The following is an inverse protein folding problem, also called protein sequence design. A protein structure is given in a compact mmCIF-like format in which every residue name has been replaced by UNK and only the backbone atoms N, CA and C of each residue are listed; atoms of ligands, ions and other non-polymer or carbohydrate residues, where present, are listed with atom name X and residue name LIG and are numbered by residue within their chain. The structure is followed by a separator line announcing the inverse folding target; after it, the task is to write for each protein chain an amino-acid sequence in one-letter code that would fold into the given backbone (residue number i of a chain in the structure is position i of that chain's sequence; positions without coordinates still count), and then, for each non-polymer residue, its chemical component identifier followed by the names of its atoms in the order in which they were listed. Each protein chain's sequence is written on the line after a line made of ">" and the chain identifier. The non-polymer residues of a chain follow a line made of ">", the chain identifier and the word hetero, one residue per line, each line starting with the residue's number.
data_IF_470927739598
#
_entry.id   IF_470927739598
#
_cell.length_a   1.000
_cell.length_b   1.000
_cell.length_c   1.000
_cell.angle_alpha   90.00
_cell.angle_beta   90.00
_cell.angle_gamma   90.00
#
_symmetry.space_group_name_H-M   'P 1'
#
loop_
_entity.id
_entity.type
_entity.pdbx_description
1 polymer ?
#
# COMPACT_ATOMS: atom_id res chain seq x y z
N UNK A 1 33.58 22.27 41.11
CA UNK A 1 32.34 22.04 42.05
C UNK A 1 31.15 21.87 40.22
N UNK A 2 30.59 20.66 39.84
CA UNK A 2 29.69 21.49 38.78
C UNK A 2 27.98 20.99 39.58
N UNK A 3 27.21 21.86 39.59
CA UNK A 3 26.08 21.85 39.80
C UNK A 3 25.65 21.09 38.95
N UNK A 4 25.14 19.15 39.65
CA UNK A 4 23.68 19.16 38.53
C UNK A 4 22.99 19.94 39.05
N UNK A 5 22.09 20.80 37.74
CA UNK A 5 20.38 21.31 37.53
C UNK A 5 20.11 20.26 37.25
N UNK A 6 18.77 20.05 38.11
CA UNK A 6 17.71 18.80 38.45
C UNK A 6 16.66 19.78 37.28
N UNK A 7 15.99 19.37 36.11
CA UNK A 7 14.85 19.92 35.50
C UNK A 7 14.32 18.91 35.94
N UNK A 8 13.74 19.85 36.72
CA UNK A 8 11.97 19.39 37.01
C UNK A 8 10.82 19.71 35.94
N UNK A 9 10.45 18.53 34.86
CA UNK A 9 9.82 19.54 33.85
C UNK A 9 8.84 17.45 32.99
N UNK A 10 7.41 17.87 33.10
CA UNK A 10 7.11 16.32 32.57
C UNK A 10 7.62 16.24 31.54
N UNK A 11 8.45 15.10 30.87
CA UNK A 11 8.75 14.46 29.32
C UNK A 11 7.88 13.31 29.26
N UNK A 12 7.72 13.07 28.31
CA UNK A 12 6.78 12.34 27.34
C UNK A 12 8.37 11.42 26.60
N UNK A 13 7.80 10.37 27.16
CA UNK A 13 8.92 9.58 25.88
C UNK A 13 8.34 8.54 25.09
N UNK A 14 8.45 8.02 23.64
CA UNK A 14 7.79 7.03 23.17
C UNK A 14 8.91 6.15 22.30
N UNK A 15 8.94 4.59 21.92
CA UNK A 15 10.25 4.35 21.07
C UNK A 15 9.54 3.74 19.88
N UNK A 16 9.61 3.86 18.66
CA UNK A 16 9.45 3.47 17.85
C UNK A 16 10.80 3.28 16.47
N UNK A 17 10.53 2.37 15.85
CA UNK A 17 11.48 1.72 14.82
C UNK A 17 12.62 1.81 15.11
N UNK A 18 13.32 1.74 16.19
CA UNK A 18 14.62 2.41 16.28
C UNK A 18 15.15 3.59 16.75
N UNK A 19 13.77 4.38 17.11
CA UNK A 19 14.51 5.64 17.54
C UNK A 19 13.27 6.15 18.31
N UNK A 20 14.24 6.99 19.32
CA UNK A 20 13.23 7.41 20.27
C UNK A 20 12.57 8.79 20.40
N UNK A 21 11.62 9.11 20.31
CA UNK A 21 11.17 10.58 20.61
C UNK A 21 10.84 10.94 22.11
N UNK A 22 11.43 11.92 22.55
CA UNK A 22 11.61 12.38 23.38
C UNK A 22 10.47 13.63 23.87
N UNK A 23 9.50 14.24 24.21
CA UNK A 23 8.79 15.45 24.45
C UNK A 23 8.79 16.17 25.89
N UNK A 24 9.18 17.06 25.82
CA UNK A 24 9.37 17.84 27.02
C UNK A 24 9.08 19.81 26.64
N UNK A 25 9.03 20.33 27.39
CA UNK A 25 9.39 21.51 27.42
C UNK A 25 10.33 22.81 27.66
N UNK A 26 11.29 23.98 27.36
CA UNK A 26 12.12 23.79 27.45
C UNK A 26 12.79 24.69 28.62
N UNK A 27 13.40 24.31 28.95
CA UNK A 27 13.92 25.30 30.53
C UNK A 27 13.56 26.56 30.83
N UNK A 28 14.18 27.63 29.95
CA UNK A 28 13.76 29.02 29.79
C UNK A 28 12.67 29.19 28.48
N UNK A 29 11.73 30.37 28.82
CA UNK A 29 11.12 30.45 28.19
C UNK A 29 11.51 31.56 26.62
N UNK A 30 12.84 31.48 26.65
CA UNK A 30 13.60 32.34 25.47
C UNK A 30 14.57 31.11 25.06
N UNK A 31 14.32 30.03 25.10
CA UNK A 31 15.35 29.36 24.73
C UNK A 31 15.96 29.71 23.29
N UNK A 32 17.35 29.61 23.18
CA UNK A 32 18.31 29.93 21.66
C UNK A 32 17.57 28.61 21.50
N UNK A 33 18.07 29.01 19.56
CA UNK A 33 18.31 27.44 18.84
C UNK A 33 19.80 26.73 19.54
N UNK A 34 20.89 27.24 19.88
CA UNK A 34 22.02 26.85 20.70
C UNK A 34 21.58 26.11 22.12
N UNK A 35 20.65 27.04 22.98
CA UNK A 35 20.32 26.01 24.08
C UNK A 35 19.23 24.52 23.95
N UNK A 36 18.46 24.94 22.99
CA UNK A 36 17.86 23.41 22.52
C UNK A 36 18.50 22.22 22.17
N UNK A 37 20.01 22.63 21.08
CA UNK A 37 20.38 21.63 20.35
C UNK A 37 21.27 20.61 21.50
N UNK A 38 21.67 22.01 22.52
CA UNK A 38 22.55 21.55 23.83
C UNK A 38 21.55 20.43 24.48
N UNK A 39 20.32 20.80 25.01
CA UNK A 39 19.39 20.00 25.71
C UNK A 39 19.09 18.93 25.01
N UNK A 40 18.75 18.55 23.38
CA UNK A 40 18.72 17.97 22.59
C UNK A 40 19.77 16.71 22.81
N UNK A 41 21.34 17.28 22.87
CA UNK A 41 22.06 16.40 22.83
C UNK A 41 22.08 15.77 24.38
N UNK A 42 21.85 16.61 25.24
CA UNK A 42 21.94 15.41 26.56
C UNK A 42 20.95 14.23 27.00
N UNK A 43 20.00 14.70 26.20
CA UNK A 43 18.43 13.72 26.29
C UNK A 43 19.21 12.18 25.53
N UNK A 44 19.38 12.88 24.39
CA UNK A 44 20.59 11.90 23.28
C UNK A 44 21.08 10.88 23.82
N UNK A 45 22.37 11.63 24.55
CA UNK A 45 23.59 11.13 24.88
C UNK A 45 22.96 9.94 26.28
N UNK A 46 22.08 10.49 27.50
CA UNK A 46 21.07 9.57 28.17
C UNK A 46 20.53 8.25 27.76
N UNK A 47 19.64 8.77 26.89
CA UNK A 47 19.01 7.74 26.21
C UNK A 47 20.02 6.35 25.58
N UNK A 48 20.62 6.93 24.66
CA UNK A 48 22.04 6.17 23.67
C UNK A 48 23.05 5.39 24.65
N UNK A 49 23.41 5.99 25.44
CA UNK A 49 24.08 5.30 26.61
C UNK A 49 23.22 4.03 27.47
N UNK A 50 21.84 4.60 27.75
CA UNK A 50 21.11 3.17 28.08
C UNK A 50 20.46 2.06 27.05
N UNK A 51 20.23 2.37 26.13
CA UNK A 51 19.40 1.52 24.73
C UNK A 51 20.56 1.60 23.74
N UNK A 52 21.24 0.61 23.66
CA UNK A 52 22.18 0.24 22.62
C UNK A 52 21.40 -0.28 21.22
N UNK A 53 20.10 -0.38 20.93
CA UNK A 53 19.52 -0.46 19.84
C UNK A 53 18.78 0.69 19.32
N UNK A 54 19.20 1.85 19.66
CA UNK A 54 18.37 2.96 19.12
C UNK A 54 19.25 3.15 18.17
N UNK A 55 18.94 3.89 16.41
CA UNK A 55 19.97 4.02 16.19
C UNK A 55 19.92 5.90 16.19
N UNK A 56 18.75 6.52 16.70
CA UNK A 56 18.56 7.92 16.98
C UNK A 56 17.95 8.13 17.91
N UNK A 57 17.78 9.80 18.22
CA UNK A 57 16.87 10.29 18.92
C UNK A 57 16.19 11.55 18.56
N UNK A 58 14.91 12.16 18.68
CA UNK A 58 14.21 12.93 18.10
C UNK A 58 14.00 13.58 19.47
N UNK A 59 14.15 14.87 19.78
CA UNK A 59 14.31 15.58 21.01
C UNK A 59 13.06 16.65 20.61
N UNK A 60 11.73 16.52 21.42
CA UNK A 60 10.54 17.63 20.70
C UNK A 60 10.99 18.51 22.03
N UNK A 61 10.27 20.12 21.86
CA UNK A 61 10.02 21.18 23.20
C UNK A 61 9.10 21.97 22.43
N UNK A 62 7.97 21.36 23.14
CA UNK A 62 7.10 22.38 22.70
C UNK A 62 6.96 24.17 23.73
N UNK A 63 5.75 24.87 22.74
CA UNK A 63 5.95 26.12 23.51
C UNK A 63 5.19 26.22 25.05
N UNK A 64 5.51 26.82 25.71
CA UNK A 64 4.91 26.46 26.96
C UNK A 64 3.50 27.63 26.46
N UNK A 65 3.82 28.61 26.00
CA UNK A 65 2.48 29.51 25.20
C UNK A 65 1.65 28.70 24.49
N UNK A 66 2.18 27.97 23.34
CA UNK A 66 1.35 27.46 22.92
C UNK A 66 1.89 25.98 22.19
N UNK A 67 1.09 24.78 23.01
CA UNK A 67 0.91 23.21 22.73
C UNK A 67 1.10 22.68 21.49
N UNK A 68 0.38 23.73 20.49
CA UNK A 68 0.39 23.03 18.81
C UNK A 68 1.48 23.85 18.17
N UNK A 69 2.69 24.17 18.45
CA UNK A 69 4.21 25.00 18.53
C UNK A 69 4.60 24.48 19.13
N UNK A 70 5.72 23.63 18.49
CA UNK A 70 6.94 22.90 18.96
C UNK A 70 8.26 23.34 17.71
N UNK A 71 9.70 23.08 18.09
CA UNK A 71 10.47 23.14 17.46
C UNK A 71 11.12 21.31 18.11
N UNK A 72 11.89 20.60 16.92
CA UNK A 72 12.56 19.69 17.41
C UNK A 72 13.48 19.16 16.48
N UNK A 73 15.06 18.25 17.60
CA UNK A 73 16.13 18.45 17.32
C UNK A 73 16.29 17.09 17.03
N UNK A 74 16.91 16.63 15.94
CA UNK A 74 17.26 14.99 15.42
C UNK A 74 18.60 15.22 15.50
N UNK A 75 18.75 14.02 16.42
CA UNK A 75 20.39 13.58 17.10
C UNK A 75 20.30 12.46 16.50
N UNK A 76 21.87 12.00 15.65
CA UNK A 76 22.03 10.69 15.28
C UNK A 76 22.75 10.13 16.40
N UNK A 77 23.17 9.09 16.41
CA UNK A 77 23.95 8.15 17.30
C UNK A 77 25.23 8.64 16.90
N UNK A 78 25.73 8.36 15.87
CA UNK A 78 27.00 8.50 15.08
C UNK A 78 27.65 9.95 15.32
N UNK A 79 26.85 11.06 14.95
CA UNK A 79 26.87 12.39 15.90
C UNK A 79 27.57 12.19 17.50
N UNK A 80 26.76 11.35 18.74
CA UNK A 80 27.28 11.41 19.35
C UNK A 80 28.39 10.78 20.12
N UNK A 81 28.67 9.24 19.20
CA UNK A 81 29.61 8.50 19.41
C UNK A 81 30.95 8.98 18.78
N UNK A 82 31.03 9.98 17.43
CA UNK A 82 32.16 10.87 17.01
C UNK A 82 32.62 11.64 18.00
N UNK A 83 31.76 12.69 19.08
CA UNK A 83 31.67 13.50 19.83
C UNK A 83 32.48 12.90 21.13
N UNK A 84 32.04 12.24 21.70
CA UNK A 84 32.74 11.43 22.72
C UNK A 84 33.78 10.33 22.77
N UNK A 85 34.32 10.58 21.51
CA UNK A 85 35.30 9.97 20.68
C UNK A 85 36.46 10.97 20.74
N UNK A 86 36.33 12.38 20.33
CA UNK A 86 36.60 13.27 20.45
C UNK A 86 37.28 13.35 19.13
N UNK A 87 36.65 12.81 18.52
CA UNK A 87 36.49 13.34 16.72
C UNK A 87 36.34 14.18 15.94
N UNK A 88 35.34 15.06 16.90
CA UNK A 88 34.33 16.15 16.43
C UNK A 88 34.39 17.45 17.76
N UNK A 89 34.86 18.03 17.74
CA UNK A 89 34.33 19.32 19.08
C UNK A 89 32.87 19.69 19.06
N UNK A 90 33.09 20.80 20.17
CA UNK A 90 31.59 21.51 20.47
C UNK A 90 30.72 21.97 19.09
N UNK A 91 31.72 22.55 18.43
CA UNK A 91 31.33 23.46 17.45
C UNK A 91 30.58 23.10 16.36
N UNK A 92 31.41 21.91 15.72
CA UNK A 92 31.11 20.76 14.90
C UNK A 92 30.33 20.14 15.11
N UNK A 93 29.65 19.44 16.52
CA UNK A 93 28.54 19.01 16.97
C UNK A 93 27.37 19.43 16.77
N UNK A 94 27.22 21.04 17.53
CA UNK A 94 26.12 21.89 17.23
C UNK A 94 26.51 22.19 15.92
N UNK A 95 26.99 22.46 14.62
CA UNK A 95 26.44 22.48 13.63
C UNK A 95 26.12 21.65 12.89
N UNK A 96 26.53 20.56 13.10
CA UNK A 96 25.84 18.76 12.48
C UNK A 96 24.24 18.56 12.79
N UNK A 97 23.91 19.68 13.77
CA UNK A 97 21.96 19.69 14.29
C UNK A 97 21.20 20.62 13.62
N UNK A 98 19.98 20.20 13.12
CA UNK A 98 19.33 21.71 12.77
C UNK A 98 18.34 21.44 13.74
N UNK A 99 17.01 22.49 13.99
CA UNK A 99 16.37 22.88 14.94
C UNK A 99 15.09 23.01 13.32
N UNK A 100 14.38 21.99 13.31
CA UNK A 100 13.17 22.75 12.81
C UNK A 100 11.82 22.66 13.41
N UNK A 101 11.27 23.56 12.77
CA UNK A 101 9.56 24.07 13.44
C UNK A 101 8.75 22.97 12.98
N UNK A 102 8.09 22.34 14.07
CA UNK A 102 6.51 21.91 13.73
C UNK A 102 5.55 22.30 14.39
N UNK A 103 4.39 21.71 13.75
CA UNK A 103 3.00 21.94 14.26
C UNK A 103 2.05 20.73 14.64
N UNK A 104 1.76 20.78 16.05
CA UNK A 104 0.99 19.81 16.15
C UNK A 104 0.01 19.33 15.33
N UNK A 105 -0.90 20.39 14.28
CA UNK A 105 -1.93 20.07 13.58
C UNK A 105 -1.18 20.01 12.31
N UNK A 106 0.16 19.79 12.02
CA UNK A 106 0.24 18.77 11.00
C UNK A 106 1.08 17.17 11.61
N UNK A 107 0.96 17.00 13.07
CA UNK A 107 1.10 15.86 13.47
C UNK A 107 0.35 15.41 13.78
N UNK A 108 -1.00 15.41 14.03
CA UNK A 108 -1.80 14.80 14.43
C UNK A 108 -2.99 15.04 13.24
N UNK A 109 -2.04 15.70 11.89
CA UNK A 109 -2.79 15.30 10.60
C UNK A 109 -1.40 14.38 9.77
N UNK A 110 -1.00 13.42 10.18
CA UNK A 110 -1.19 12.04 9.23
C UNK A 110 -2.40 12.12 8.52
N UNK A 111 -2.88 12.88 7.42
CA UNK A 111 -3.86 13.12 7.25
C UNK A 111 -4.32 10.97 7.09
N UNK A 112 -5.71 10.91 8.17
CA UNK A 112 -6.25 9.79 8.27
C UNK A 112 -7.03 9.72 7.24
N UNK A 113 -7.16 10.82 6.36
CA UNK A 113 -8.00 10.93 4.75
C UNK A 113 -7.00 9.58 3.53
N UNK A 114 -8.08 9.18 3.49
CA UNK A 114 -7.56 8.03 2.55
C UNK A 114 -6.53 8.74 1.03
N UNK A 115 -5.61 8.01 0.28
CA UNK A 115 -5.18 8.47 -0.66
C UNK A 115 -6.31 8.53 -1.24
N UNK A 116 -6.69 9.38 -2.63
CA UNK A 116 -7.73 9.24 -3.07
C UNK A 116 -7.45 9.59 -4.45
N UNK A 117 -7.42 7.96 -4.81
CA UNK A 117 -7.46 7.25 -6.00
C UNK A 117 -8.13 7.95 -6.89
N UNK A 118 -7.99 8.29 -8.45
CA UNK A 118 -8.04 9.16 -9.39
C UNK A 118 -8.67 7.65 -10.26
N UNK A 119 -10.28 8.11 -10.83
CA UNK A 119 -10.28 6.62 -12.10
C UNK A 119 -9.47 6.91 -13.07
N UNK A 120 -9.13 5.43 -13.11
CA UNK A 120 -8.37 5.17 -14.89
C UNK A 120 -7.60 3.40 -14.32
N UNK A 121 -6.38 3.37 -15.13
CA UNK A 121 -5.90 2.30 -15.45
C UNK A 121 -5.76 1.70 -13.73
N UNK A 122 -6.07 0.16 -13.77
CA UNK A 122 -6.01 -0.45 -12.35
C UNK A 122 -6.81 0.16 -11.36
N UNK A 123 -7.49 0.86 -11.53
CA UNK A 123 -8.51 1.88 -10.52
C UNK A 123 -8.53 0.53 -9.18
N UNK A 124 -9.43 -0.61 -9.47
CA UNK A 124 -9.99 -1.17 -8.92
C UNK A 124 -8.87 -1.80 -7.13
N UNK A 125 -7.62 -1.64 -8.07
CA UNK A 125 -6.01 -2.81 -7.27
C UNK A 125 -6.01 -1.05 -6.77
N UNK A 126 -5.64 -0.06 -6.98
CA UNK A 126 -5.02 1.12 -6.53
C UNK A 126 -5.89 1.38 -5.47
N UNK A 127 -7.58 1.34 -5.40
CA UNK A 127 -8.50 1.59 -4.68
C UNK A 127 -8.56 0.60 -3.29
N UNK A 128 -7.98 -0.54 -3.47
CA UNK A 128 -8.02 -1.33 -2.64
C UNK A 128 -6.19 -1.56 -1.45
N UNK A 129 -5.73 -1.18 -2.23
CA UNK A 129 -4.43 -0.88 -2.29
C UNK A 129 -4.40 0.31 -0.87
N UNK A 130 -5.03 1.81 -1.00
CA UNK A 130 -5.59 2.75 -0.39
C UNK A 130 -5.82 2.38 0.66
N UNK A 131 -7.19 1.74 0.71
CA UNK A 131 -7.87 0.64 1.91
C UNK A 131 -6.80 -0.06 2.53
N UNK A 132 -5.52 -1.23 2.43
CA UNK A 132 -4.65 -1.55 3.17
C UNK A 132 -4.00 -0.77 4.02
N UNK A 133 -3.05 0.21 3.10
CA UNK A 133 -2.84 1.05 3.72
C UNK A 133 -3.34 1.89 4.81
N UNK A 134 -5.09 2.48 4.39
CA UNK A 134 -5.60 3.22 5.60
C UNK A 134 -5.55 2.31 6.86
N UNK A 135 -6.08 0.97 7.08
CA UNK A 135 -5.61 -0.31 7.99
C UNK A 135 -4.45 -0.33 8.23
N UNK A 136 -3.64 -0.33 8.13
CA UNK A 136 -2.08 -0.12 8.13
C UNK A 136 -2.49 0.98 9.54
N UNK A 137 -2.56 2.10 9.02
CA UNK A 137 -2.40 3.16 9.99
C UNK A 137 -3.40 3.19 11.15
N UNK A 138 -4.41 2.68 11.21
CA UNK A 138 -5.08 2.61 12.35
C UNK A 138 -4.62 1.04 12.81
N UNK A 139 -3.88 0.15 12.36
CA UNK A 139 -3.44 -0.88 13.60
C UNK A 139 -1.79 0.15 14.19
N UNK A 140 -1.19 1.23 13.48
CA UNK A 140 -0.17 1.74 14.04
C UNK A 140 1.29 1.03 13.14
N UNK A 141 0.93 0.66 12.29
CA UNK A 141 2.02 -0.22 10.75
C UNK A 141 3.05 1.15 10.54
N UNK A 142 3.93 0.98 9.91
CA UNK A 142 4.53 1.62 9.44
C UNK A 142 4.10 1.88 7.94
N UNK A 143 3.31 2.90 7.43
CA UNK A 143 3.04 3.09 6.06
C UNK A 143 3.68 3.99 4.74
N UNK A 144 4.89 4.61 5.40
CA UNK A 144 5.65 5.83 4.75
C UNK A 144 6.10 5.32 3.52
N UNK A 145 6.16 3.89 3.41
CA UNK A 145 6.75 3.58 2.00
C UNK A 145 5.70 3.01 1.33
N UNK A 146 4.60 2.10 1.43
CA UNK A 146 3.57 2.16 0.87
C UNK A 146 2.49 3.60 -0.18
N UNK A 147 2.56 4.66 0.69
CA UNK A 147 1.87 5.53 0.95
C UNK A 147 2.64 6.38 -0.30
N UNK A 148 3.64 6.65 -0.41
CA UNK A 148 5.40 7.12 -1.49
C UNK A 148 5.05 6.32 -2.92
N UNK A 149 4.52 5.29 -2.48
CA UNK A 149 4.47 4.17 -3.82
C UNK A 149 3.17 4.44 -4.54
N UNK A 150 2.33 4.48 -4.05
CA UNK A 150 0.91 4.57 -4.11
C UNK A 150 1.22 6.17 -4.57
N UNK A 151 1.21 7.04 -4.17
CA UNK A 151 1.22 8.49 -4.49
C UNK A 151 1.88 8.61 -5.68
N UNK A 152 2.92 8.04 -6.51
CA UNK A 152 3.43 7.90 -7.45
C UNK A 152 3.28 7.23 -8.36
N UNK A 153 2.10 6.15 -8.43
CA UNK A 153 1.49 5.90 -9.43
C UNK A 153 0.19 6.59 -9.50
N UNK A 154 -0.65 7.33 -8.64
CA UNK A 154 -1.47 8.35 -8.78
C UNK A 154 -0.99 9.26 -10.00
N UNK A 155 0.39 10.03 -9.70
CA UNK A 155 0.70 10.32 -10.47
C UNK A 155 1.01 10.00 -11.78
N UNK A 156 1.96 8.46 -12.37
CA UNK A 156 1.63 7.88 -13.71
C UNK A 156 0.52 7.64 -14.11
N UNK A 157 -0.89 7.70 -13.83
CA UNK A 157 -2.49 7.67 -14.20
C UNK A 157 -2.61 8.58 -15.14
N UNK A 158 -2.42 9.86 -14.92
CA UNK A 158 -2.02 10.99 -15.94
C UNK A 158 -1.49 10.92 -17.47
N UNK A 159 -0.64 10.09 -17.58
CA UNK A 159 0.39 9.57 -18.71
C UNK A 159 0.10 8.37 -19.48
N UNK A 160 -0.90 7.48 -18.66
CA UNK A 160 -1.39 5.89 -19.50
C UNK A 160 -0.74 5.23 -19.49
N UNK A 161 0.74 5.24 -18.75
CA UNK A 161 2.09 4.09 -18.68
C UNK A 161 1.41 3.31 -17.71
N UNK A 162 0.87 2.56 -19.01
CA UNK A 162 0.51 1.20 -17.95
C UNK A 162 1.53 0.23 -17.51
N UNK A 163 2.32 0.00 -18.19
CA UNK A 163 3.45 -0.97 -18.02
C UNK A 163 4.53 -0.07 -16.60
N UNK A 164 4.33 1.03 -16.44
CA UNK A 164 5.22 1.48 -15.13
C UNK A 164 3.81 1.53 -14.16
N UNK A 165 2.96 1.59 -14.80
CA UNK A 165 2.08 1.33 -13.19
C UNK A 165 1.74 0.10 -12.65
N UNK A 166 1.84 -1.02 -13.58
CA UNK A 166 1.97 -2.51 -13.19
C UNK A 166 3.07 -2.55 -12.50
N UNK A 167 4.01 -1.95 -12.69
CA UNK A 167 5.45 -2.86 -12.21
C UNK A 167 5.44 -1.81 -10.66
N UNK A 168 4.60 -0.57 -10.54
CA UNK A 168 4.92 -0.11 -9.37
C UNK A 168 4.05 -0.65 -8.25
N UNK A 169 2.72 -1.31 -9.15
CA UNK A 169 1.76 -1.92 -8.40
C UNK A 169 2.42 -3.47 -7.56
N UNK A 170 3.24 -4.28 -8.35
CA UNK A 170 3.73 -5.42 -8.14
C UNK A 170 4.09 -4.71 -6.70
N UNK A 171 5.60 -3.55 -6.77
CA UNK A 171 6.26 -3.40 -5.65
C UNK A 171 5.02 -2.91 -4.25
N UNK A 172 4.10 -2.30 -4.45
CA UNK A 172 3.12 -1.93 -3.51
C UNK A 172 2.37 -3.21 -2.84
N UNK A 173 2.25 -4.14 -4.08
CA UNK A 173 1.34 -5.26 -3.27
C UNK A 173 2.57 -6.03 -2.50
N UNK A 174 4.03 -6.29 -2.95
CA UNK A 174 5.01 -7.06 -1.46
C UNK A 174 4.70 -6.08 -0.60
N UNK A 175 4.85 -4.79 -0.36
CA UNK A 175 5.03 -3.90 1.06
C UNK A 175 3.68 -3.89 1.41
N UNK A 176 2.57 -4.08 0.80
CA UNK A 176 1.37 -4.82 1.85
C UNK A 176 1.32 -5.94 2.50
N UNK A 177 1.77 -6.66 1.49
CA UNK A 177 1.69 -8.19 2.42
C UNK A 177 3.15 -9.22 2.31
N UNK A 178 3.81 -8.48 3.02
CA UNK A 178 4.94 -9.46 2.74
C UNK A 178 5.62 -11.22 2.80
N UNK A 179 4.07 -11.33 3.45
CA UNK A 179 3.90 -12.71 3.52
C UNK A 179 3.34 -13.70 2.40
N UNK A 180 2.77 -12.66 1.60
CA UNK A 180 3.21 -13.13 0.55
C UNK A 180 4.56 -13.15 -0.54
N UNK A 181 5.34 -14.40 -0.24
CA UNK A 181 6.52 -14.30 -0.36
C UNK A 181 7.12 -14.42 -1.99
N UNK A 182 7.22 -13.43 -2.21
CA UNK A 182 7.81 -13.31 -3.84
C UNK A 182 8.29 -14.48 -4.33
N UNK A 183 6.98 -15.70 -4.47
CA UNK A 183 7.96 -16.87 -5.23
C UNK A 183 7.85 -16.00 -6.88
N UNK A 184 9.16 -15.17 -7.03
CA UNK A 184 9.43 -14.94 -8.29
C UNK A 184 9.69 -16.41 -8.40
N UNK A 185 8.15 -17.26 -8.67
CA UNK A 185 8.61 -18.13 -9.96
C UNK A 185 8.74 -17.43 -11.34
N UNK A 186 10.50 -17.52 -11.49
CA UNK A 186 10.58 -16.93 -13.08
C UNK A 186 9.58 -16.90 -13.46
N UNK A 187 9.32 -15.79 -14.61
CA UNK A 187 7.96 -15.88 -15.12
C UNK A 187 8.34 -16.74 -15.93
N UNK A 188 7.60 -17.57 -16.49
CA UNK A 188 8.48 -19.02 -17.46
C UNK A 188 8.68 -18.69 -18.47
N UNK A 189 9.77 -18.95 -19.01
CA UNK A 189 10.75 -18.57 -19.54
C UNK A 189 9.66 -17.94 -21.29
N UNK A 190 9.81 -16.91 -21.17
CA UNK A 190 9.11 -16.41 -22.44
C UNK A 190 7.78 -16.78 -22.25
N UNK A 191 6.52 -15.59 -21.75
CA UNK A 191 5.43 -15.46 -21.87
C UNK A 191 5.28 -16.50 -23.30
N UNK A 192 4.43 -16.94 -23.60
CA UNK A 192 4.08 -17.79 -24.98
C UNK A 192 3.13 -16.50 -24.90
N UNK A 193 3.09 -15.55 -25.93
CA UNK A 193 2.42 -14.76 -26.42
C UNK A 193 1.18 -15.79 -26.85
N UNK A 194 0.05 -15.95 -26.32
CA UNK A 194 -0.94 -16.12 -25.68
C UNK A 194 -1.89 -14.91 -27.08
N UNK A 195 -1.84 -15.57 -27.97
CA UNK A 195 -2.80 -14.71 -29.50
C UNK A 195 -4.20 -14.81 -29.11
N UNK A 196 -5.13 -14.89 -29.11
CA UNK A 196 -6.36 -15.12 -29.07
C UNK A 196 -6.74 -15.80 -30.03
N UNK A 197 -6.23 -15.46 -31.39
CA UNK A 197 -6.70 -16.28 -32.93
C UNK A 197 -6.30 -17.80 -32.18
N UNK A 198 -5.36 -18.10 -31.49
CA UNK A 198 -5.31 -19.73 -31.18
C UNK A 198 -6.44 -20.46 -30.38
N UNK A 199 -7.24 -19.19 -29.41
CA UNK A 199 -8.04 -20.00 -29.10
C UNK A 199 -9.88 -20.01 -29.93
N UNK A 200 -10.14 -21.77 -29.50
CA UNK A 200 -11.00 -22.29 -30.03
C UNK A 200 -12.26 -22.47 -29.62
N UNK A 201 -13.51 -22.05 -30.26
CA UNK A 201 -15.23 -21.86 -29.25
C UNK A 201 -15.60 -23.67 -29.58
N UNK A 202 -15.51 -24.70 -28.71
CA UNK A 202 -15.86 -25.79 -29.44
C UNK A 202 -17.39 -25.94 -28.88
N UNK A 203 -18.26 -26.69 -30.19
CA UNK A 203 -19.47 -26.56 -30.24
C UNK A 203 -19.89 -27.47 -28.13
N UNK A 204 -21.08 -26.87 -27.73
CA UNK A 204 -21.75 -27.43 -26.76
C UNK A 204 -22.35 -25.98 -26.17
N UNK A 205 -22.75 -26.08 -24.66
CA UNK A 205 -23.33 -25.56 -23.65
C UNK A 205 -22.82 -23.90 -23.61
N UNK A 206 -23.36 -22.86 -23.95
CA UNK A 206 -23.34 -21.53 -23.89
C UNK A 206 -21.92 -20.94 -25.26
N UNK A 207 -22.02 -21.38 -26.52
CA UNK A 207 -21.54 -21.51 -27.17
C UNK A 207 -21.46 -19.88 -28.02
N UNK A 208 -22.30 -19.75 -27.65
CA UNK A 208 -22.33 -18.02 -28.04
C UNK A 208 -21.98 -16.91 -27.32
N UNK A 209 -22.03 -17.10 -25.94
CA UNK A 209 -21.13 -16.52 -24.54
C UNK A 209 -20.23 -16.58 -24.46
N UNK A 210 -19.55 -18.13 -24.91
CA UNK A 210 -17.70 -18.01 -25.31
C UNK A 210 -17.57 -17.64 -26.35
N UNK A 211 -18.40 -17.47 -27.52
CA UNK A 211 -17.54 -16.85 -28.65
C UNK A 211 -17.38 -15.18 -28.69
N UNK A 212 -18.68 -15.04 -27.77
CA UNK A 212 -18.52 -13.58 -27.11
C UNK A 212 -17.16 -13.07 -26.65
N UNK A 213 -16.57 -13.83 -25.20
CA UNK A 213 -15.85 -13.65 -24.91
C UNK A 213 -14.35 -13.50 -25.50
N UNK A 214 -14.29 -14.44 -26.49
CA UNK A 214 -13.12 -14.67 -27.62
C UNK A 214 -13.04 -13.49 -28.66
N UNK A 215 -13.79 -13.17 -29.09
CA UNK A 215 -14.26 -11.59 -29.91
C UNK A 215 -13.96 -10.19 -29.12
N UNK A 216 -14.38 -10.15 -27.68
CA UNK A 216 -13.66 -9.59 -26.93
C UNK A 216 -12.05 -9.26 -26.60
N UNK A 217 -11.69 -10.83 -26.18
CA UNK A 217 -10.05 -10.78 -26.56
C UNK A 217 -9.49 -10.30 -27.39
N UNK A 218 -9.99 -10.83 -28.44
CA UNK A 218 -9.26 -10.03 -30.00
C UNK A 218 -9.08 -9.08 -30.49
N UNK A 219 -10.37 -7.97 -29.73
CA UNK A 219 -10.39 -6.48 -29.73
C UNK A 219 -9.91 -6.05 -28.87
N UNK A 220 -9.14 -6.67 -27.34
CA UNK A 220 -8.63 -6.12 -26.60
C UNK A 220 -6.47 -6.39 -27.02
N UNK A 221 -6.32 -7.64 -27.35
CA UNK A 221 -4.92 -8.05 -28.13
C UNK A 221 -5.00 -7.09 -29.32
N UNK A 222 -6.13 -6.63 -30.41
CA UNK A 222 -5.87 -5.27 -31.09
C UNK A 222 -5.12 -3.67 -30.59
N UNK A 223 -5.88 -3.83 -29.21
CA UNK A 223 -5.67 -2.97 -28.78
C UNK A 223 -4.49 -2.35 -27.49
N UNK A 224 -3.90 -3.75 -28.07
CA UNK A 224 -2.53 -3.36 -27.27
C UNK A 224 -2.61 -3.88 -25.84
N UNK A 225 -3.69 -4.25 -25.35
CA UNK A 225 -4.05 -4.84 -24.06
C UNK A 225 -2.99 -6.14 -23.96
N UNK A 226 -2.71 -6.17 -22.78
CA UNK A 226 -2.16 -7.87 -22.89
C UNK A 226 -3.06 -8.69 -22.20
N UNK A 227 -3.40 -10.02 -22.97
CA UNK A 227 -4.82 -10.77 -22.59
C UNK A 227 -4.27 -11.78 -22.11
N UNK A 228 -2.97 -12.06 -21.72
CA UNK A 228 -2.32 -13.81 -20.93
C UNK A 228 -2.88 -14.43 -20.14
N UNK A 229 -3.47 -13.65 -19.09
CA UNK A 229 -4.30 -13.65 -18.10
C UNK A 229 -5.90 -14.36 -18.53
N UNK A 230 -6.21 -13.88 -18.95
CA UNK A 230 -7.73 -14.07 -19.48
C UNK A 230 -8.26 -14.54 -20.53
N UNK A 231 -6.65 -15.73 -21.47
CA UNK A 231 -6.72 -16.76 -22.52
C UNK A 231 -6.76 -17.85 -21.71
N UNK A 232 -5.68 -17.87 -20.19
CA UNK A 232 -5.34 -19.36 -19.64
C UNK A 232 -7.24 -19.15 -19.03
N UNK A 233 -7.25 -18.12 -17.97
CA UNK A 233 -8.79 -18.92 -17.34
C UNK A 233 -9.87 -18.75 -18.50
N UNK A 234 -9.58 -18.41 -20.02
CA UNK A 234 -10.39 -19.11 -20.87
C UNK A 234 -10.80 -20.63 -21.34
N UNK A 235 -9.22 -20.82 -21.16
CA UNK A 235 -8.95 -22.58 -21.44
C UNK A 235 -9.39 -23.43 -20.65
N UNK A 236 -9.44 -23.15 -18.95
CA UNK A 236 -9.74 -23.52 -17.67
C UNK A 236 -11.76 -23.38 -18.30
N UNK A 237 -12.04 -22.64 -18.79
CA UNK A 237 -13.75 -22.66 -18.76
C UNK A 237 -13.76 -23.46 -19.84
N UNK A 238 -12.52 -23.77 -21.09
CA UNK A 238 -12.83 -24.32 -21.81
C UNK A 238 -13.28 -26.46 -21.56
N UNK A 239 -11.85 -26.52 -20.78
CA UNK A 239 -11.57 -27.34 -19.79
C UNK A 239 -12.71 -27.93 -18.80
N UNK A 240 -13.62 -26.70 -17.99
CA UNK A 240 -14.63 -27.46 -16.98
C UNK A 240 -15.51 -27.76 -17.98
N UNK A 241 -16.14 -27.16 -19.46
CA UNK A 241 -17.00 -27.58 -20.19
C UNK A 241 -16.70 -29.28 -20.81
N UNK A 242 -15.73 -29.71 -21.34
CA UNK A 242 -15.40 -30.90 -21.20
C UNK A 242 -15.44 -31.69 -20.21
N UNK A 243 -15.43 -31.62 -19.22
CA UNK A 243 -15.96 -32.19 -17.89
C UNK A 243 -17.42 -32.38 -17.61
N UNK A 244 -18.62 -31.99 -18.62
CA UNK A 244 -20.25 -31.44 -18.50
C UNK A 244 -20.57 -30.81 -17.37
N UNK A 245 -19.57 -30.54 -16.17
CA UNK A 245 -19.98 -29.55 -14.85
C UNK A 245 -20.38 -28.34 -15.63
N UNK A 246 -21.98 -28.44 -15.82
CA UNK A 246 -22.33 -26.84 -16.36
C UNK A 246 -22.87 -25.78 -15.74
N UNK A 247 -22.73 -26.43 -14.31
CA UNK A 247 -23.02 -24.99 -13.42
C UNK A 247 -21.65 -24.35 -13.17
N UNK A 248 -20.79 -24.91 -13.01
CA UNK A 248 -18.99 -24.67 -12.81
C UNK A 248 -18.64 -23.53 -13.98
N UNK A 249 -19.11 -23.74 -15.32
CA UNK A 249 -19.03 -23.26 -16.34
C UNK A 249 -19.79 -21.88 -16.48
N UNK A 250 -21.34 -21.96 -15.93
CA UNK A 250 -21.72 -21.34 -15.56
C UNK A 250 -21.21 -19.76 -14.45
N UNK A 251 -20.90 -20.29 -13.42
CA UNK A 251 -20.02 -19.44 -12.29
C UNK A 251 -19.07 -18.66 -13.03
N UNK A 252 -18.21 -19.17 -13.87
CA UNK A 252 -17.20 -18.77 -14.43
C UNK A 252 -17.62 -17.42 -15.37
N UNK A 253 -18.37 -17.62 -16.52
CA UNK A 253 -19.22 -17.20 -17.53
C UNK A 253 -19.49 -15.97 -16.80
N UNK A 254 -19.86 -16.18 -15.66
CA UNK A 254 -20.36 -14.70 -14.63
C UNK A 254 -19.42 -13.57 -14.11
N UNK A 255 -18.19 -14.54 -13.79
CA UNK A 255 -17.21 -13.88 -13.09
C UNK A 255 -16.26 -12.74 -14.06
N UNK A 256 -16.50 -13.95 -15.33
CA UNK A 256 -15.72 -13.12 -16.55
C UNK A 256 -16.39 -11.95 -17.04
N UNK A 257 -17.39 -11.83 -17.28
CA UNK A 257 -18.49 -10.90 -17.48
C UNK A 257 -18.18 -9.78 -16.51
N UNK A 258 -18.73 -9.31 -15.36
CA UNK A 258 -17.68 -9.27 -14.39
C UNK A 258 -16.82 -8.00 -14.43
N UNK A 259 -15.53 -9.02 -14.66
CA UNK A 259 -13.93 -8.72 -15.28
C UNK A 259 -13.67 -8.07 -15.82
N UNK A 260 -14.40 -8.29 -16.99
CA UNK A 260 -14.07 -7.93 -18.80
C UNK A 260 -14.71 -6.72 -19.24
N UNK A 261 -16.08 -6.17 -17.95
CA UNK A 261 -17.16 -5.27 -18.12
C UNK A 261 -17.68 -5.68 -19.97
N UNK A 262 -17.69 -7.09 -20.61
CA UNK A 262 -18.61 -7.23 -21.30
C UNK A 262 -19.83 -6.58 -21.52
N UNK A 263 -20.76 -6.59 -20.28
CA UNK A 263 -22.13 -6.17 -20.29
C UNK A 263 -22.64 -7.76 -21.07
N UNK A 264 -22.22 -8.62 -20.87
CA UNK A 264 -23.33 -9.70 -21.55
C UNK A 264 -24.27 -9.40 -20.88
N UNK A 265 -25.23 -8.74 -21.83
CA UNK A 265 -26.74 -8.87 -21.04
C UNK A 265 -27.42 -10.26 -21.64
N UNK A 266 -26.87 -10.69 -20.26
CA UNK A 266 -27.30 -12.42 -20.29
C UNK A 266 -28.64 -12.75 -20.15
N UNK A 267 -29.68 -11.67 -20.23
CA UNK A 267 -30.73 -12.33 -20.47
C UNK A 267 -31.25 -13.65 -20.82
N UNK A 268 -30.42 -13.66 -21.57
CA UNK A 268 -30.71 -15.15 -22.67
C UNK A 268 -29.85 -16.14 -21.82
N UNK A 269 -28.86 -16.13 -20.94
CA UNK A 269 -28.86 -17.27 -20.53
C UNK A 269 -29.59 -17.54 -18.74
N UNK A 270 -29.89 -16.17 -18.46
CA UNK A 270 -30.59 -16.19 -17.05
C UNK A 270 -32.08 -17.00 -17.37
N UNK A 271 -32.44 -16.07 -18.81
CA UNK A 271 -34.03 -16.89 -18.94
C UNK A 271 -33.74 -18.40 -19.29
N UNK A 272 -33.06 -18.95 -20.11
CA UNK A 272 -32.87 -20.23 -19.87
C UNK A 272 -32.93 -21.12 -18.49
N UNK A 273 -32.16 -20.66 -17.73
CA UNK A 273 -31.17 -21.12 -16.56
C UNK A 273 -33.09 -20.83 -15.53
N UNK A 274 -34.16 -19.56 -15.74
CA UNK A 274 -35.03 -19.76 -15.59
C UNK A 274 -36.00 -20.40 -15.46
N UNK A 275 -36.72 -20.88 -17.61
CA UNK A 275 -37.20 -21.58 -17.93
C UNK A 275 -37.05 -23.25 -17.57
N UNK A 276 -35.68 -23.62 -16.91
CA UNK A 276 -35.42 -24.20 -16.64
C UNK A 276 -35.93 -25.18 -14.91
N UNK A 277 -35.29 -24.12 -14.62
CA UNK A 277 -35.94 -23.88 -12.98
C UNK A 277 -37.22 -23.90 -12.93
N UNK A 278 -38.10 -23.47 -13.69
CA UNK A 278 -39.73 -23.36 -13.70
C UNK A 278 -40.03 -24.66 -14.38
N UNK A 279 -39.70 -25.54 -15.34
CA UNK A 279 -39.88 -26.73 -15.74
C UNK A 279 -39.99 -27.51 -15.18
N UNK A 280 -38.63 -28.00 -14.04
CA UNK A 280 -38.42 -28.85 -13.04
C UNK A 280 -39.11 -28.35 -11.78
N UNK A 281 -39.63 -27.16 -11.70
CA UNK A 281 -40.56 -27.41 -10.53
C UNK A 281 -42.20 -27.59 -11.05
N UNK A 282 -42.71 -27.82 -12.02
CA UNK A 282 -44.04 -28.06 -12.56
C UNK A 282 -43.45 -29.87 -12.37
N UNK A 283 -42.62 -30.54 -13.17
CA UNK A 283 -42.50 -32.01 -12.55
C UNK A 283 -42.58 -32.51 -11.37
N UNK A 284 -42.09 -31.59 -10.15
CA UNK A 284 -42.56 -32.12 -8.88
C UNK A 284 -43.70 -31.56 -8.32
N UNK A 285 -44.24 -30.52 -8.98
CA UNK A 285 -46.14 -30.44 -8.22
C UNK A 285 -46.87 -31.44 -8.96
N UNK A 286 -46.13 -32.43 -10.32
CA UNK A 286 -47.05 -32.89 -11.01
C UNK A 286 -47.00 -34.77 -10.08
N UNK A 287 -46.18 -34.70 -9.01
CA UNK A 287 -45.24 -35.70 -8.62
C UNK A 287 -46.08 -36.15 -7.20
N UNK A 288 -46.73 -35.15 -6.59
CA UNK A 288 -47.45 -35.18 -5.41
C UNK A 288 -49.28 -34.63 -5.83
#
# INVERSE_FOLDING_TARGET
>A
MKEKGVVEGKATASVRNKTVTVATFPSKKQSTERDLKVTAILIAKEVLEEFSTISYVQAIFYDPKDLKSYRYVNVPRGLIDSFSKGIIDDEQMLSGLSVAAGNSEATSRTNNQPIKVKKGIHYNHRASASLKIQAMKLEGKETTLPEAVLRRIEGLVGTQNEYQIGSELLTLDSLLDPTRGVSVENPPARSQQFKAERLRVYDGSFQEVRKRIVDRLLKLEIRGIDIGAYCTRYQELEQMRSQQDRDCVFGSIDGYDQQMGIGLDCKCAKHELLKRKFSNMDFELSRR
#
